data_IF_898325892593
#
_entry.id   IF_898325892593
#
_cell.length_a   1.000
_cell.length_b   1.000
_cell.length_c   1.000
_cell.angle_alpha   90.00
_cell.angle_beta   90.00
_cell.angle_gamma   90.00
#
_symmetry.space_group_name_H-M   'P 1'
#
loop_
_entity.id
_entity.type
_entity.pdbx_description
1 polymer ?
#
# COMPACT_ATOMS: atom_id res chain seq x y z
N UNK A 1 -1.64 6.89 -6.72
CA UNK A 1 -0.28 7.00 -5.55
C UNK A 1 -0.46 8.55 -5.32
N UNK A 2 -0.33 8.84 -4.28
CA UNK A 2 -0.32 10.15 -3.08
C UNK A 2 1.46 10.58 -2.87
N UNK A 3 1.37 11.59 -3.02
CA UNK A 3 2.98 12.87 -2.32
C UNK A 3 2.32 12.25 -1.09
N UNK A 4 3.40 12.55 0.18
CA UNK A 4 3.02 12.45 1.66
C UNK A 4 4.26 13.12 2.36
N UNK A 5 4.19 13.98 3.32
CA UNK A 5 5.34 14.22 4.07
C UNK A 5 5.62 12.93 5.03
N UNK A 6 6.87 13.36 5.34
CA UNK A 6 7.60 12.14 6.37
C UNK A 6 9.18 11.35 6.09
N UNK A 7 8.69 10.31 6.68
CA UNK A 7 9.88 9.55 6.00
C UNK A 7 9.89 8.53 4.86
N UNK A 8 8.89 8.97 4.25
CA UNK A 8 8.28 8.38 2.73
C UNK A 8 7.61 9.24 1.80
N UNK A 9 8.53 9.99 0.87
CA UNK A 9 8.18 10.18 -0.26
C UNK A 9 6.78 10.11 -0.95
N UNK A 10 6.48 8.69 -1.15
CA UNK A 10 4.60 8.37 -1.65
C UNK A 10 4.15 7.28 -0.76
N UNK A 11 2.97 7.47 -0.90
CA UNK A 11 2.06 6.03 -0.97
C UNK A 11 1.49 5.54 -2.14
N UNK A 12 1.48 4.37 -2.36
CA UNK A 12 0.50 3.39 -3.50
C UNK A 12 -0.21 2.57 -2.46
N UNK A 13 -1.39 1.84 -3.13
CA UNK A 13 -2.08 1.28 -2.73
C UNK A 13 -2.24 0.29 -3.65
N UNK A 14 -2.00 -1.03 -3.31
CA UNK A 14 -1.72 -2.08 -4.22
C UNK A 14 -2.53 -3.21 -3.40
N UNK A 15 -3.26 -3.69 -5.10
CA UNK A 15 -4.19 -5.17 -4.21
C UNK A 15 -2.98 -6.25 -5.29
N UNK A 16 -3.16 -7.35 -4.24
CA UNK A 16 -1.95 -8.28 -4.56
C UNK A 16 -3.16 -9.99 -4.04
N UNK A 17 -2.51 -10.90 -4.81
CA UNK A 17 -3.27 -12.58 -4.65
C UNK A 17 -2.68 -13.25 -3.84
N UNK A 18 -1.82 -13.04 -3.35
CA UNK A 18 -1.21 -13.64 -2.37
C UNK A 18 0.55 -13.41 -2.07
N UNK A 19 1.31 -13.70 -1.01
CA UNK A 19 2.63 -13.19 -0.86
C UNK A 19 3.34 -13.50 -1.93
N UNK A 20 3.47 -14.03 -2.86
CA UNK A 20 4.43 -14.13 -3.94
C UNK A 20 4.14 -13.37 -4.90
N UNK A 21 3.00 -12.88 -5.02
CA UNK A 21 2.37 -11.62 -5.77
C UNK A 21 2.82 -10.09 -5.38
N UNK A 22 3.04 -10.44 -3.83
CA UNK A 22 3.44 -8.88 -3.43
C UNK A 22 4.64 -9.13 -3.47
N UNK A 23 5.79 -10.15 -3.09
CA UNK A 23 6.94 -9.92 -3.39
C UNK A 23 7.83 -9.63 -4.64
N UNK A 24 6.95 -10.19 -5.75
CA UNK A 24 7.18 -9.44 -7.23
C UNK A 24 7.28 -8.26 -7.55
N UNK A 25 5.56 -7.80 -7.33
CA UNK A 25 5.60 -6.40 -7.33
C UNK A 25 6.21 -5.70 -6.56
N UNK A 26 6.56 -5.72 -5.48
CA UNK A 26 7.70 -5.15 -4.63
C UNK A 26 8.96 -4.64 -5.25
N UNK A 27 9.86 -6.16 -5.61
CA UNK A 27 10.72 -5.93 -6.49
C UNK A 27 10.49 -5.39 -7.85
N UNK A 28 9.91 -5.49 -8.61
CA UNK A 28 9.32 -3.97 -10.08
C UNK A 28 9.48 -3.17 -9.17
N UNK A 29 8.86 -2.49 -8.46
CA UNK A 29 8.99 -1.41 -7.99
C UNK A 29 10.60 -0.58 -7.54
N UNK A 30 10.89 -1.66 -6.72
CA UNK A 30 12.63 -1.12 -6.41
C UNK A 30 13.25 -1.29 -7.59
N UNK A 31 13.42 -2.40 -8.07
CA UNK A 31 14.22 -2.08 -9.70
C UNK A 31 14.29 -0.76 -10.57
N UNK A 32 13.16 0.42 -9.80
CA UNK A 32 13.00 1.52 -10.35
C UNK A 32 13.83 2.27 -10.06
N UNK A 33 15.40 3.13 -10.65
CA UNK A 33 16.52 3.51 -10.27
C UNK A 33 15.78 4.71 -9.40
N UNK A 34 14.57 5.33 -9.42
CA UNK A 34 14.01 6.45 -8.91
C UNK A 34 13.44 6.11 -7.32
N UNK A 35 13.35 4.62 -6.71
CA UNK A 35 12.78 3.78 -5.87
C UNK A 35 14.06 3.91 -4.98
N UNK A 36 14.42 5.00 -3.81
CA UNK A 36 15.34 4.79 -3.05
C UNK A 36 15.33 3.73 -1.63
N UNK A 37 14.26 3.20 -1.50
CA UNK A 37 12.88 1.93 -0.73
C UNK A 37 11.85 1.95 -0.70
N UNK A 38 11.60 0.79 -0.12
CA UNK A 38 10.13 0.56 0.08
C UNK A 38 9.82 0.32 1.65
N UNK A 39 9.14 0.72 2.37
CA UNK A 39 8.24 0.13 3.14
C UNK A 39 6.93 -0.24 2.72
N UNK A 40 6.27 -1.62 3.22
CA UNK A 40 5.17 -2.18 3.50
C UNK A 40 4.17 -2.35 4.10
N UNK A 41 3.04 -1.62 4.07
CA UNK A 41 1.81 -2.01 4.79
C UNK A 41 1.10 -2.97 4.86
N UNK A 42 0.63 -4.15 5.21
CA UNK A 42 -0.16 -4.79 5.34
C UNK A 42 -1.79 -4.50 5.67
N UNK A 43 -2.96 -4.61 4.90
CA UNK A 43 -4.12 -4.19 5.55
C UNK A 43 -4.57 -5.03 6.06
N UNK A 44 -5.15 -5.68 7.30
CA UNK A 44 -5.97 -6.56 7.65
C UNK A 44 -6.84 -6.65 8.05
N UNK A 45 -7.61 -5.03 8.37
CA UNK A 45 -9.01 -4.98 8.52
C UNK A 45 -9.38 -3.36 8.47
N UNK A 46 -10.24 -2.92 8.14
CA UNK A 46 -10.98 -1.71 7.39
C UNK A 46 -12.07 -1.45 7.90
N UNK A 47 -12.01 0.17 8.44
CA UNK A 47 -13.42 0.82 8.80
C UNK A 47 -13.27 1.49 7.36
N UNK A 48 -14.89 2.02 7.10
CA UNK A 48 -15.01 3.46 6.82
C UNK A 48 -16.29 4.13 7.67
N UNK A 49 -15.69 5.29 7.65
CA UNK A 49 -16.58 6.01 8.35
C UNK A 49 -18.08 6.40 7.46
N UNK A 50 -19.12 5.64 8.13
CA UNK A 50 -20.55 5.98 7.34
C UNK A 50 -20.96 4.48 7.29
N UNK A 51 -20.49 3.34 7.32
CA UNK A 51 -20.27 1.86 7.59
C UNK A 51 -21.13 1.54 9.03
N UNK A 52 -21.12 1.82 9.86
CA UNK A 52 -21.28 1.56 10.87
C UNK A 52 -22.57 2.10 11.24
N UNK A 53 -23.58 2.89 10.24
CA UNK A 53 -24.95 3.38 9.64
C UNK A 53 -25.87 2.86 8.88
N UNK A 54 -24.93 1.92 8.44
CA UNK A 54 -25.76 0.58 7.26
C UNK A 54 -26.51 -0.75 7.94
N UNK A 55 -26.16 -0.60 9.09
CA UNK A 55 -26.92 -2.35 9.72
C UNK A 55 -27.82 -1.35 10.80
N UNK A 56 -28.30 -0.63 10.81
CA UNK A 56 -29.80 -0.23 11.42
C UNK A 56 -30.32 -0.09 10.64
#
# INVERSE_FOLDING_TARGET
MFTIAGDSDALVWLRVRDLGHLQNTIDAIRRNHRVTGTRTLIVLDSWARGELWSDR
#
